data_IF_587079379210
#
_entry.id   IF_587079379210
#
_cell.length_a   1.000
_cell.length_b   1.000
_cell.length_c   1.000
_cell.angle_alpha   90.00
_cell.angle_beta   90.00
_cell.angle_gamma   90.00
#
_symmetry.space_group_name_H-M   'P 1'
#
loop_
_entity.id
_entity.type
_entity.pdbx_description
1 polymer ?
#
# COMPACT_ATOMS: atom_id res chain seq x y z
N UNK A 1 -34.92 -62.45 -39.23
CA UNK A 1 -34.99 -62.91 -38.10
C UNK A 1 -34.21 -62.34 -37.50
N UNK A 2 -35.24 -60.67 -37.07
CA UNK A 2 -35.84 -60.42 -35.69
C UNK A 2 -34.29 -60.74 -34.07
N UNK A 3 -33.60 -60.21 -33.84
CA UNK A 3 -33.62 -59.83 -32.59
C UNK A 3 -33.35 -58.55 -32.08
N UNK A 4 -34.33 -58.38 -31.02
CA UNK A 4 -34.37 -57.13 -30.68
C UNK A 4 -33.91 -56.81 -29.46
N UNK A 5 -32.89 -56.50 -28.58
CA UNK A 5 -31.78 -55.98 -27.72
C UNK A 5 -32.14 -55.02 -27.41
N UNK A 6 -33.76 -55.15 -26.46
CA UNK A 6 -33.78 -54.00 -25.55
C UNK A 6 -32.75 -53.71 -24.73
N UNK A 7 -32.08 -52.33 -24.48
CA UNK A 7 -31.20 -52.33 -23.41
C UNK A 7 -31.69 -51.33 -22.70
N UNK A 8 -32.24 -51.70 -21.15
CA UNK A 8 -32.69 -50.86 -20.31
C UNK A 8 -31.26 -49.24 -20.08
N UNK A 9 -32.24 -48.55 -19.94
CA UNK A 9 -32.06 -46.99 -19.88
C UNK A 9 -31.58 -46.93 -18.45
N UNK A 10 -30.17 -46.28 -17.94
CA UNK A 10 -30.16 -46.12 -16.21
C UNK A 10 -31.03 -44.83 -16.26
N UNK A 11 -32.41 -44.71 -15.55
CA UNK A 11 -32.64 -43.69 -14.85
C UNK A 11 -31.73 -42.53 -14.09
N UNK A 12 -30.61 -41.81 -14.55
CA UNK A 12 -29.95 -41.01 -13.54
C UNK A 12 -30.67 -40.12 -13.02
N UNK A 13 -30.95 -40.46 -11.68
CA UNK A 13 -31.39 -39.79 -10.95
C UNK A 13 -31.40 -38.54 -10.58
N UNK A 14 -31.07 -37.36 -11.25
CA UNK A 14 -31.02 -36.06 -11.00
C UNK A 14 -30.98 -35.55 -9.21
N UNK A 15 -30.57 -35.73 -8.38
CA UNK A 15 -30.69 -34.95 -6.78
C UNK A 15 -30.16 -33.87 -7.51
N UNK A 16 -31.09 -32.86 -7.92
CA UNK A 16 -31.03 -31.36 -7.28
C UNK A 16 -30.67 -30.79 -5.88
N UNK A 17 -30.13 -30.81 -5.42
CA UNK A 17 -29.46 -30.49 -4.12
C UNK A 17 -29.35 -28.83 -4.37
N UNK A 18 -30.31 -27.98 -4.53
CA UNK A 18 -30.75 -26.65 -4.11
C UNK A 18 -29.85 -26.26 -2.59
N UNK A 19 -29.05 -26.22 -2.76
CA UNK A 19 -28.77 -25.44 -0.94
C UNK A 19 -28.90 -24.03 -1.48
N UNK A 20 -29.99 -23.28 -0.94
CA UNK A 20 -29.90 -22.07 -0.93
C UNK A 20 -29.58 -21.32 0.43
N UNK A 21 -28.05 -21.00 0.02
CA UNK A 21 -27.35 -20.27 0.98
C UNK A 21 -27.94 -18.87 0.74
N UNK A 22 -29.06 -18.49 1.34
CA UNK A 22 -29.49 -17.02 1.79
C UNK A 22 -28.60 -16.30 2.70
N UNK A 23 -26.94 -16.00 2.26
CA UNK A 23 -25.99 -15.48 2.63
C UNK A 23 -26.56 -13.65 1.95
N UNK A 24 -26.82 -13.34 3.38
CA UNK A 24 -26.58 -11.73 3.01
C UNK A 24 -25.24 -11.53 3.28
N UNK A 25 -24.60 -11.54 1.94
CA UNK A 25 -23.41 -10.55 1.72
C UNK A 25 -23.91 -9.52 1.39
N UNK A 26 -23.70 -8.66 2.51
CA UNK A 26 -23.79 -6.82 1.94
C UNK A 26 -22.63 -6.47 1.49
N UNK A 27 -23.26 -5.71 0.03
CA UNK A 27 -22.34 -5.16 -0.61
C UNK A 27 -21.21 -3.99 0.37
N UNK A 28 -19.48 -4.72 0.07
CA UNK A 28 -18.72 -3.97 0.64
C UNK A 28 -19.20 -2.53 0.42
N UNK A 29 -19.78 -1.44 1.51
CA UNK A 29 -20.00 -0.34 0.91
C UNK A 29 -18.62 0.52 0.48
N UNK A 30 -18.56 0.70 -0.72
CA UNK A 30 -17.69 1.47 -1.48
C UNK A 30 -17.88 3.05 0.11
N UNK A 31 -17.43 3.09 0.81
CA UNK A 31 -17.17 4.49 1.92
C UNK A 31 -16.66 5.03 1.06
N UNK A 32 -17.38 6.29 0.65
CA UNK A 32 -17.07 7.50 -0.02
C UNK A 32 -17.03 7.80 1.33
N UNK A 33 -15.56 8.06 1.71
CA UNK A 33 -14.75 8.58 3.65
C UNK A 33 -15.36 10.10 2.98
N UNK A 34 -16.68 10.56 3.59
CA UNK A 34 -16.75 11.69 4.09
C UNK A 34 -16.37 11.41 5.75
N UNK A 35 -14.93 12.64 5.79
CA UNK A 35 -14.88 13.09 6.83
C UNK A 35 -14.60 12.51 8.29
N UNK A 36 -14.35 11.06 8.38
CA UNK A 36 -14.05 10.54 9.64
C UNK A 36 -13.09 9.11 9.56
N UNK A 37 -11.97 9.78 9.09
CA UNK A 37 -10.35 9.43 9.80
C UNK A 37 -11.03 9.47 11.62
N UNK A 38 -10.52 8.59 11.95
CA UNK A 38 -10.38 8.87 13.74
C UNK A 38 -8.89 9.11 13.85
N UNK A 39 -9.15 10.39 14.25
CA UNK A 39 -7.63 10.99 14.51
C UNK A 39 -7.22 10.07 15.60
N UNK A 40 -6.38 9.95 14.78
CA UNK A 40 -5.06 9.00 15.55
C UNK A 40 -4.19 10.29 16.64
N UNK A 41 -5.02 10.97 17.10
CA UNK A 41 -4.41 12.05 18.03
C UNK A 41 -3.49 11.66 18.93
N UNK A 42 -2.19 12.23 18.42
CA UNK A 42 -1.12 12.37 19.45
C UNK A 42 0.05 13.08 18.87
N UNK A 43 0.55 13.36 17.44
CA UNK A 43 1.41 13.34 16.63
C UNK A 43 0.79 15.13 16.33
N UNK A 44 -0.01 15.57 16.59
CA UNK A 44 -0.51 17.27 16.02
C UNK A 44 -1.02 17.72 17.26
N UNK A 45 -1.02 17.31 18.22
CA UNK A 45 -1.46 18.03 19.55
C UNK A 45 -1.01 19.51 19.61
N UNK A 46 -1.35 20.63 19.32
CA UNK A 46 -0.78 21.94 19.61
C UNK A 46 -0.93 22.41 18.36
N UNK A 47 -0.64 21.86 17.26
CA UNK A 47 -0.77 22.67 15.77
C UNK A 47 -1.70 22.64 15.09
N UNK A 48 -2.03 24.11 14.53
CA UNK A 48 -2.99 24.44 13.79
C UNK A 48 -3.79 23.29 12.50
N UNK A 49 -4.76 23.12 12.24
CA UNK A 49 -4.99 22.37 11.27
C UNK A 49 -4.35 22.99 9.82
N UNK A 50 -4.31 23.88 9.68
CA UNK A 50 -3.18 25.07 8.60
C UNK A 50 -2.10 24.59 8.54
N UNK A 51 -1.37 24.35 9.18
CA UNK A 51 0.13 24.04 9.40
C UNK A 51 0.39 22.52 9.54
N UNK A 52 -0.90 21.71 9.40
CA UNK A 52 -0.37 19.89 8.50
C UNK A 52 0.27 20.43 7.69
N UNK A 53 1.43 19.92 7.41
CA UNK A 53 1.15 19.63 6.17
C UNK A 53 1.12 18.17 5.67
N UNK A 54 0.61 17.15 6.21
CA UNK A 54 -0.11 15.85 6.06
C UNK A 54 -1.63 15.69 6.76
N UNK A 55 -2.34 15.32 5.88
CA UNK A 55 -3.95 15.33 5.97
C UNK A 55 -4.55 13.67 6.75
N UNK A 56 -3.53 12.64 6.16
CA UNK A 56 -3.69 11.34 6.16
C UNK A 56 -2.63 10.51 7.58
N UNK A 57 -3.12 9.51 7.96
CA UNK A 57 -1.73 8.87 8.95
C UNK A 57 -2.12 7.38 8.15
N UNK A 58 -0.92 6.65 8.02
CA UNK A 58 -1.14 5.21 7.45
C UNK A 58 -0.66 4.34 8.93
N UNK A 59 -1.13 3.89 9.49
CA UNK A 59 -1.04 2.71 10.48
C UNK A 59 -0.37 1.63 9.60
N UNK A 60 0.30 0.66 9.91
CA UNK A 60 0.91 -0.81 9.63
C UNK A 60 0.28 -1.71 9.66
N UNK A 61 -0.18 -2.01 7.77
CA UNK A 61 -1.48 -3.19 7.40
C UNK A 61 -2.11 -2.40 7.09
N UNK A 62 -2.52 -0.76 7.20
CA UNK A 62 -3.41 -0.07 6.50
C UNK A 62 -3.79 -0.30 5.25
N UNK A 63 -4.68 -0.47 4.48
CA UNK A 63 -4.94 0.60 2.82
C UNK A 63 -5.54 1.72 2.67
N UNK A 64 -4.49 2.41 2.02
CA UNK A 64 -4.62 4.30 1.83
C UNK A 64 -5.00 4.00 0.52
N UNK A 65 -6.13 4.21 -0.10
CA UNK A 65 -6.33 4.96 -1.30
C UNK A 65 -5.29 6.11 -1.96
N UNK A 66 -4.92 6.03 -3.00
CA UNK A 66 -4.86 7.07 -3.80
C UNK A 66 -5.73 7.41 -5.05
N UNK A 67 -6.79 8.30 -5.04
CA UNK A 67 -7.50 8.10 -5.33
C UNK A 67 -7.08 8.22 -7.08
N UNK A 68 -8.13 7.22 -7.72
CA UNK A 68 -7.85 6.92 -9.40
C UNK A 68 -6.95 6.49 -9.31
N UNK A 69 -5.70 6.32 -8.60
CA UNK A 69 -4.42 5.71 -9.01
C UNK A 69 -4.13 4.50 -8.41
N UNK A 70 -3.65 4.09 -7.09
CA UNK A 70 -3.45 3.35 -6.41
C UNK A 70 -3.64 2.78 -5.24
N UNK A 71 -3.70 1.89 -4.47
CA UNK A 71 -3.58 1.30 -3.20
C UNK A 71 -2.14 1.60 -2.51
N UNK A 72 -1.65 2.15 -1.59
CA UNK A 72 -0.51 1.76 -1.16
C UNK A 72 -1.13 1.01 0.78
N UNK A 73 -0.17 -0.07 0.57
CA UNK A 73 0.08 -0.57 2.22
C UNK A 73 1.54 -0.34 3.13
N UNK A 74 1.46 -0.01 4.05
CA UNK A 74 2.80 0.07 4.84
C UNK A 74 2.84 -1.26 5.60
N UNK A 75 3.67 -2.09 5.18
CA UNK A 75 3.65 -3.49 5.81
C UNK A 75 4.44 -3.38 7.15
N UNK A 76 5.74 -2.90 6.95
CA UNK A 76 6.06 -2.90 8.09
C UNK A 76 7.34 -1.39 7.82
N UNK A 77 8.27 -0.33 8.84
CA UNK A 77 8.70 0.45 8.79
C UNK A 77 10.26 -0.59 9.90
N UNK A 78 11.42 0.08 9.13
CA UNK A 78 12.58 -0.48 10.08
C UNK A 78 14.11 0.46 9.83
N UNK A 79 14.32 0.27 11.14
CA UNK A 79 15.61 1.36 10.65
C UNK A 79 16.97 0.64 10.70
N UNK A 80 16.58 -1.08 10.67
CA UNK A 80 17.72 -1.84 11.07
C UNK A 80 17.76 -2.66 9.99
N UNK A 81 18.23 -2.39 8.61
CA UNK A 81 17.91 -3.14 7.59
C UNK A 81 19.03 -3.58 6.78
N UNK A 82 20.28 -4.52 6.59
CA UNK A 82 21.18 -4.59 5.68
C UNK A 82 20.92 -4.32 4.32
N UNK A 83 21.56 -4.68 3.58
CA UNK A 83 21.71 -4.19 1.86
C UNK A 83 21.33 -3.03 1.35
N UNK A 84 20.96 -1.53 1.99
CA UNK A 84 21.40 -0.57 1.33
C UNK A 84 22.29 0.30 1.99
N UNK A 85 22.36 1.48 1.32
CA UNK A 85 23.44 2.34 1.33
C UNK A 85 23.15 3.03 2.54
N UNK A 86 24.65 3.52 3.55
CA UNK A 86 24.53 3.39 4.43
C UNK A 86 24.43 5.05 4.83
N UNK A 87 23.73 4.98 5.60
CA UNK A 87 23.17 6.76 6.25
C UNK A 87 24.69 7.71 5.94
N UNK A 88 24.73 8.59 5.57
CA UNK A 88 25.89 9.66 5.99
C UNK A 88 25.97 10.14 7.52
N UNK A 89 26.77 10.78 8.25
CA UNK A 89 27.16 11.06 9.12
C UNK A 89 25.52 11.69 9.93
N UNK A 90 25.30 11.20 10.88
CA UNK A 90 24.00 12.24 11.63
C UNK A 90 22.78 12.08 11.26
N UNK A 91 22.97 10.80 10.14
CA UNK A 91 21.72 10.02 9.96
C UNK A 91 21.63 8.49 10.15
N UNK A 92 19.80 8.56 10.17
CA UNK A 92 19.81 7.44 10.19
C UNK A 92 18.60 6.77 8.84
N UNK A 93 18.97 5.54 9.07
CA UNK A 93 18.38 4.69 7.74
C UNK A 93 16.51 4.42 8.03
N UNK A 94 15.88 4.35 7.12
CA UNK A 94 14.72 4.00 7.64
C UNK A 94 14.25 3.27 5.98
N UNK A 95 13.63 2.04 6.50
CA UNK A 95 12.87 1.23 5.82
C UNK A 95 12.02 0.75 5.52
N UNK A 96 11.08 1.42 4.35
CA UNK A 96 9.42 1.06 4.44
C UNK A 96 9.45 -0.62 3.32
N UNK A 97 8.74 -1.15 3.96
CA UNK A 97 8.16 -2.20 3.37
C UNK A 97 6.51 -1.54 2.72
N UNK A 98 6.45 -1.93 1.56
CA UNK A 98 5.14 -1.39 0.62
C UNK A 98 4.34 -2.45 0.12
N UNK A 99 3.23 -2.28 -0.27
CA UNK A 99 2.64 -2.99 -0.90
C UNK A 99 1.45 -1.90 -2.10
N UNK A 100 1.31 -1.86 -3.54
CA UNK A 100 1.35 -1.57 -4.04
C UNK A 100 0.11 -1.85 -5.33
N UNK A 101 -0.98 -1.19 -5.14
CA UNK A 101 -2.06 -1.87 -6.65
C UNK A 101 -2.68 -0.91 -7.01
N UNK A 102 -2.04 -1.60 -8.57
CA UNK A 102 -2.65 -0.54 -9.49
C UNK A 102 -4.30 -0.53 -9.21
N UNK A 103 -4.78 0.53 -9.05
CA UNK A 103 -6.32 0.73 -8.87
C UNK A 103 -6.95 1.60 -9.98
N UNK A 104 -5.90 2.30 -11.34
CA UNK A 104 -6.53 2.76 -12.57
C UNK A 104 -6.91 1.77 -13.44
N UNK A 105 -7.70 2.55 -14.86
CA UNK A 105 -8.18 1.87 -15.68
C UNK A 105 -6.86 1.33 -16.71
N UNK A 106 -5.85 1.70 -16.29
CA UNK A 106 -4.64 1.74 -17.16
C UNK A 106 -3.22 1.35 -16.05
N UNK A 107 -2.51 1.16 -17.52
CA UNK A 107 -1.05 0.73 -16.53
C UNK A 107 -0.43 2.09 -15.91
N UNK A 108 0.21 1.71 -15.20
CA UNK A 108 0.84 2.36 -14.08
C UNK A 108 2.47 1.84 -14.08
N UNK A 109 2.98 3.19 -14.60
CA UNK A 109 4.91 3.38 -14.61
C UNK A 109 4.82 3.91 -13.19
N UNK A 110 6.02 2.93 -13.24
CA UNK A 110 6.56 3.83 -11.26
C UNK A 110 8.06 4.09 -11.35
N UNK A 111 8.47 4.98 -10.98
CA UNK A 111 9.55 5.17 -10.60
C UNK A 111 10.48 5.39 -9.31
N UNK A 112 9.90 4.28 -8.44
CA UNK A 112 10.24 4.81 -6.96
C UNK A 112 11.15 5.78 -6.38
N UNK A 113 12.65 5.62 -7.34
CA UNK A 113 13.45 6.59 -6.86
C UNK A 113 13.34 8.00 -6.85
N UNK A 114 12.50 8.62 -7.89
CA UNK A 114 12.54 9.60 -8.36
C UNK A 114 10.77 10.00 -8.16
N UNK A 115 10.09 9.27 -7.73
CA UNK A 115 8.46 9.60 -7.01
C UNK A 115 8.33 9.36 -5.99
N UNK A 116 8.87 8.60 -5.18
CA UNK A 116 8.93 8.47 -3.56
C UNK A 116 9.90 9.26 -2.72
N UNK A 117 9.37 9.89 -1.74
CA UNK A 117 9.82 10.86 -0.78
C UNK A 117 9.32 10.69 0.42
N UNK A 118 10.02 10.80 1.41
CA UNK A 118 9.62 11.23 2.98
C UNK A 118 9.50 12.77 3.39
N UNK A 119 8.74 13.13 3.70
CA UNK A 119 8.51 14.67 4.43
C UNK A 119 8.55 14.74 5.45
N UNK A 120 9.14 15.66 6.15
CA UNK A 120 8.70 15.72 7.99
C UNK A 120 7.94 16.80 7.86
N UNK A 121 7.40 17.47 9.26
CA UNK A 121 6.33 18.47 9.71
C UNK A 121 7.13 19.89 9.37
N UNK A 122 8.03 19.83 8.85
CA UNK A 122 8.89 21.57 8.46
C UNK A 122 8.92 21.25 6.97
N UNK A 123 8.30 20.14 6.47
CA UNK A 123 8.70 20.23 4.69
C UNK A 123 10.01 19.45 4.05
N UNK A 124 10.75 19.21 4.79
CA UNK A 124 11.93 18.76 4.27
C UNK A 124 11.93 17.86 3.55
N UNK A 125 12.18 17.19 2.77
CA UNK A 125 12.31 16.17 1.46
C UNK A 125 13.18 15.73 1.63
N UNK A 126 13.10 14.13 1.83
CA UNK A 126 14.20 13.01 1.88
C UNK A 126 14.22 12.23 0.51
N UNK A 127 14.39 12.27 -0.40
CA UNK A 127 14.64 10.98 -1.54
C UNK A 127 14.68 10.06 -1.28
N UNK A 128 13.97 9.02 -1.85
CA UNK A 128 14.10 7.43 -1.35
C UNK A 128 15.99 7.28 -2.07
N UNK A 129 16.47 6.26 -1.32
CA UNK A 129 18.22 5.49 -1.79
C UNK A 129 18.11 4.22 -2.53
N UNK A 130 18.91 4.17 -3.25
CA UNK A 130 19.27 2.74 -4.01
C UNK A 130 19.43 1.54 -2.84
N UNK A 131 19.04 0.58 -3.11
CA UNK A 131 19.05 -0.50 -3.00
C UNK A 131 20.59 -1.01 -3.17
N UNK A 132 21.51 -2.06 -2.55
CA UNK A 132 22.98 -2.41 -2.99
C UNK A 132 22.89 -4.08 -4.18
N UNK A 133 21.72 -4.52 -3.48
CA UNK A 133 21.19 -5.32 -4.61
C UNK A 133 19.75 -5.08 -5.09
N UNK A 134 19.07 -6.33 -5.96
CA UNK A 134 17.53 -6.48 -6.15
C UNK A 134 16.55 -6.65 -5.47
N UNK A 135 15.74 -5.40 -5.26
CA UNK A 135 14.55 -4.73 -4.41
C UNK A 135 13.56 -4.79 -5.61
N UNK A 136 12.47 -5.05 -5.79
CA UNK A 136 11.40 -5.11 -7.06
C UNK A 136 10.68 -3.57 -7.33
N UNK A 137 10.94 -2.83 -5.89
CA UNK A 137 10.27 -1.51 -6.22
C UNK A 137 11.56 -0.50 -6.48
N UNK A 138 12.73 -0.72 -6.22
CA UNK A 138 14.05 -0.09 -6.72
C UNK A 138 14.76 -0.45 -7.30
N UNK A 139 14.37 -1.18 -8.20
CA UNK A 139 15.35 -1.82 -9.48
C UNK A 139 14.93 -0.96 -10.78
N UNK A 140 14.33 -0.28 -10.85
CA UNK A 140 14.35 0.60 -11.81
C UNK A 140 12.98 1.19 -12.26
N UNK A 141 12.54 1.03 -13.64
CA UNK A 141 11.07 1.62 -13.63
C UNK A 141 10.61 0.31 -13.86
N UNK A 142 9.09 0.37 -13.27
CA UNK A 142 8.03 -0.64 -12.92
C UNK A 142 6.70 -0.37 -13.27
N UNK A 143 6.28 -1.21 -14.58
CA UNK A 143 5.07 -1.04 -14.87
C UNK A 143 3.86 -1.89 -14.52
N UNK A 144 2.84 -1.37 -13.68
CA UNK A 144 1.86 -2.62 -13.07
C UNK A 144 0.56 -2.13 -13.97
N UNK A 145 -0.06 -3.45 -14.52
CA UNK A 145 -1.27 -3.53 -15.52
C UNK A 145 -2.88 -3.30 -14.29
N UNK A 146 -3.91 -2.77 -15.28
CA UNK A 146 -4.65 -2.49 -14.06
C UNK A 146 -4.83 -3.64 -12.74
N UNK A 147 -5.06 -3.81 -11.49
CA UNK A 147 -5.57 -4.81 -10.94
C UNK A 147 -4.08 -5.40 -10.31
N UNK A 148 -3.26 -5.15 -11.03
CA UNK A 148 -2.01 -6.11 -10.62
C UNK A 148 -1.49 -4.90 -9.35
N UNK A 149 -0.63 -6.08 -8.83
CA UNK A 149 -0.07 -5.47 -7.33
C UNK A 149 1.70 -5.85 -7.40
N UNK A 150 2.50 -5.50 -6.83
CA UNK A 150 3.53 -5.20 -6.05
C UNK A 150 4.49 -5.18 -5.14
N UNK A 151 5.38 -5.57 -4.21
CA UNK A 151 5.86 -5.45 -3.19
C UNK A 151 7.28 -5.43 -3.04
N UNK A 152 7.96 -4.44 -2.24
CA UNK A 152 9.00 -4.10 -1.78
C UNK A 152 9.56 -3.45 -1.01
N UNK A 153 10.56 -3.05 -1.00
CA UNK A 153 11.11 -2.14 -0.31
C UNK A 153 11.63 -0.28 -0.69
N UNK A 154 11.87 0.47 0.52
CA UNK A 154 11.90 1.72 -0.24
C UNK A 154 12.64 2.33 0.97
N UNK A 155 14.15 2.95 0.95
CA UNK A 155 14.87 3.21 1.95
C UNK A 155 15.07 4.82 1.44
N UNK A 156 15.38 5.70 2.91
CA UNK A 156 15.80 6.86 3.36
C UNK A 156 16.18 7.05 4.00
N UNK A 157 17.25 8.57 4.16
CA UNK A 157 18.50 8.67 5.08
C UNK A 157 17.56 10.28 5.56
N UNK A 158 17.11 9.85 7.09
CA UNK A 158 16.70 11.12 8.05
C UNK A 158 17.67 11.51 8.55
N UNK A 159 18.13 12.48 9.50
CA UNK A 159 17.92 13.34 10.45
C UNK A 159 18.30 12.19 11.61
N UNK A 160 19.06 11.72 12.43
CA UNK A 160 19.12 10.98 13.46
C UNK A 160 17.86 11.75 14.49
N UNK A 161 17.44 10.69 15.04
CA UNK A 161 15.95 10.89 16.16
C UNK A 161 14.25 11.66 15.13
N UNK A 162 14.65 11.71 13.69
CA UNK A 162 13.56 12.18 13.36
C UNK A 162 12.05 11.36 14.04
N UNK A 163 10.75 12.28 13.98
CA UNK A 163 9.58 11.31 14.47
C UNK A 163 8.79 12.33 13.39
N UNK A 164 8.08 11.49 13.44
CA UNK A 164 6.83 12.17 12.56
C UNK A 164 7.24 12.30 11.05
N UNK A 165 7.05 11.22 9.70
CA UNK A 165 7.28 11.64 8.70
C UNK A 165 6.01 10.96 7.90
N UNK A 166 6.15 11.55 6.52
CA UNK A 166 4.91 11.33 5.79
C UNK A 166 5.77 10.94 4.22
N UNK A 167 4.93 9.59 3.58
CA UNK A 167 5.93 9.23 2.23
C UNK A 167 4.76 10.46 1.36
N UNK A 168 5.28 10.51 0.54
CA UNK A 168 4.96 11.80 -0.58
C UNK A 168 5.36 10.77 -1.84
N UNK A 169 4.03 10.93 -2.71
CA UNK A 169 4.08 9.96 -4.08
C UNK A 169 4.12 11.64 -5.03
N UNK A 170 5.34 12.30 -5.62
CA UNK A 170 5.45 13.33 -6.57
C UNK A 170 4.78 13.40 -7.91
N UNK A 171 3.72 14.20 -8.56
CA UNK A 171 3.06 14.21 -9.77
C UNK A 171 1.90 13.78 -8.97
N UNK A 172 1.60 13.33 -7.89
CA UNK A 172 0.24 13.51 -7.95
C UNK A 172 -0.65 14.21 -6.73
N UNK A 173 -1.75 14.95 -6.82
CA UNK A 173 -2.23 15.21 -5.77
C UNK A 173 -1.63 15.03 -3.60
N UNK A 174 -0.66 15.54 -3.18
CA UNK A 174 -0.09 14.74 -2.14
C UNK A 174 -1.11 14.44 -1.66
N UNK A 175 -0.92 12.94 -1.56
CA UNK A 175 -1.15 11.69 -0.77
C UNK A 175 -0.20 11.55 0.09
N UNK A 176 0.21 12.35 1.13
CA UNK A 176 0.84 12.73 2.57
C UNK A 176 0.57 11.64 3.36
N UNK A 177 1.55 10.54 3.51
CA UNK A 177 0.88 9.57 4.74
C UNK A 177 2.39 9.35 5.80
N UNK A 178 1.45 10.01 7.38
CA UNK A 178 2.47 9.86 8.54
C UNK A 178 2.31 8.80 9.06
N UNK A 179 4.02 8.34 9.12
CA UNK A 179 4.42 6.78 9.88
C UNK A 179 4.41 7.34 11.47
N UNK A 180 3.34 6.79 12.22
CA UNK A 180 3.61 6.92 13.12
C UNK A 180 4.48 5.86 14.48
N UNK A 181 5.19 5.43 14.81
CA UNK A 181 6.02 4.22 15.33
C UNK A 181 7.09 3.96 14.30
N UNK A 182 7.86 4.72 14.30
CA UNK A 182 9.32 4.62 14.24
C UNK A 182 10.09 4.36 14.95
N UNK A 183 9.77 3.47 16.09
CA UNK A 183 10.97 3.17 17.46
C UNK A 183 11.45 2.55 16.95
N UNK A 184 12.66 2.79 17.94
CA UNK A 184 13.41 1.67 17.85
C UNK A 184 13.73 0.50 18.04
N UNK A 185 13.57 -0.81 17.38
CA UNK A 185 13.74 -2.06 17.21
C UNK A 185 15.31 -2.39 17.80
#
# INVERSE_FOLDING_TARGET
>A
MRDVHKKLLPLVMLAALTVSLAGCGSPASSAEIGDTVKKVGGAYDGMAASARPFDKSMVIGQVVAVTGRADITLQSASKDVQGWTEPGAGKELVVLDLTLVNRSGADLDLKPLTQFQLADLANNQFPALEAKGFDPLVAGSLTLAPGASTRGQIAFALPTGSRHVGLVWTHIAPAVLIIDGLEAG
#
